data_IF_698633564711
#
_entry.id   IF_698633564711
#
_cell.length_a   1.000
_cell.length_b   1.000
_cell.length_c   1.000
_cell.angle_alpha   90.00
_cell.angle_beta   90.00
_cell.angle_gamma   90.00
#
_symmetry.space_group_name_H-M   'P 1'
#
loop_
_entity.id
_entity.type
_entity.pdbx_description
1 polymer ?
#
# COMPACT_ATOMS: atom_id res chain seq x y z
N UNK A 1 22.90 -6.44 14.82
CA UNK A 1 22.35 -4.88 13.51
C UNK A 1 22.95 -4.96 12.74
N UNK A 2 22.94 -4.79 11.25
CA UNK A 2 23.60 -4.66 10.28
C UNK A 2 23.52 -2.91 9.75
N UNK A 3 25.29 -2.61 9.62
CA UNK A 3 25.46 -1.34 9.61
C UNK A 3 24.22 -0.88 8.07
N UNK A 4 23.75 0.14 7.74
CA UNK A 4 22.94 1.08 6.51
C UNK A 4 24.25 0.55 5.74
N UNK A 5 23.99 0.35 4.28
CA UNK A 5 25.11 0.24 3.47
C UNK A 5 24.66 1.33 2.46
N UNK A 6 25.66 1.71 1.80
CA UNK A 6 25.72 2.75 0.55
C UNK A 6 25.06 2.22 -0.57
N UNK A 7 24.24 2.76 -1.03
CA UNK A 7 23.86 1.96 -2.39
C UNK A 7 23.52 2.79 -3.52
N UNK A 8 23.73 3.93 -3.63
CA UNK A 8 24.12 4.94 -4.33
C UNK A 8 24.70 6.58 -3.86
N UNK A 9 25.59 7.07 -4.12
CA UNK A 9 25.85 8.36 -3.81
C UNK A 9 25.88 9.75 -5.15
N UNK A 10 24.74 10.15 -5.47
CA UNK A 10 24.82 11.53 -5.98
C UNK A 10 26.14 11.88 -6.68
N UNK A 11 26.73 12.04 -7.92
CA UNK A 11 27.65 12.72 -8.11
C UNK A 11 27.37 14.50 -8.12
N UNK A 12 28.96 14.86 -7.25
CA UNK A 12 29.16 16.43 -6.97
C UNK A 12 28.28 16.28 -5.93
N UNK A 13 27.99 15.47 -5.47
CA UNK A 13 26.88 16.09 -3.55
C UNK A 13 28.16 15.37 -2.92
N UNK A 14 27.64 16.92 -1.82
CA UNK A 14 28.31 16.62 -0.83
C UNK A 14 29.13 15.41 0.00
N UNK A 15 28.54 14.06 0.11
CA UNK A 15 29.06 12.65 0.18
C UNK A 15 30.06 12.55 -0.63
N UNK A 16 29.89 12.27 -2.06
CA UNK A 16 30.69 12.20 -3.40
C UNK A 16 31.95 12.78 -3.26
N UNK A 17 32.00 14.25 -2.90
CA UNK A 17 33.37 15.16 -2.87
C UNK A 17 33.83 14.83 -1.54
N UNK A 18 33.50 14.38 -0.27
CA UNK A 18 34.05 13.72 0.72
C UNK A 18 34.59 12.10 0.77
N UNK A 19 34.05 11.76 -0.53
CA UNK A 19 35.12 10.65 -0.70
C UNK A 19 34.44 9.38 -0.32
N UNK A 20 32.21 9.32 0.23
CA UNK A 20 31.72 8.13 0.10
C UNK A 20 31.84 7.68 -1.08
N UNK A 21 31.99 6.26 -1.39
CA UNK A 21 31.58 4.95 -1.85
C UNK A 21 30.43 4.13 -1.82
N UNK A 22 29.99 3.87 -3.09
CA UNK A 22 28.86 2.95 -3.10
C UNK A 22 29.38 1.56 -2.30
N UNK A 23 28.61 0.69 -1.35
CA UNK A 23 29.37 -0.28 -0.68
C UNK A 23 30.23 -0.21 0.42
N UNK A 24 29.66 1.37 0.77
CA UNK A 24 30.45 1.65 2.25
C UNK A 24 29.34 1.04 3.54
N UNK A 25 29.76 0.57 4.58
CA UNK A 25 28.75 0.76 5.69
C UNK A 25 28.73 1.92 6.45
N UNK A 26 27.89 2.64 6.78
CA UNK A 26 27.58 3.58 7.71
C UNK A 26 27.64 3.05 8.93
N UNK A 27 29.05 3.21 9.75
CA UNK A 27 28.45 2.50 11.01
C UNK A 27 28.17 3.61 12.30
N UNK A 28 28.67 4.54 11.98
CA UNK A 28 28.05 6.14 13.24
C UNK A 28 27.91 7.55 12.55
N UNK A 29 27.44 7.99 12.76
CA UNK A 29 27.20 9.94 12.30
C UNK A 29 27.45 10.42 13.69
N UNK A 30 28.47 11.41 13.58
CA UNK A 30 29.47 11.73 14.84
C UNK A 30 29.08 11.04 16.19
N UNK A 31 29.39 9.59 15.96
CA UNK A 31 29.35 8.79 16.76
C UNK A 31 27.99 7.98 17.46
N UNK A 32 27.47 8.27 16.70
CA UNK A 32 25.80 7.59 16.56
C UNK A 32 25.34 7.05 15.27
N UNK A 33 25.29 5.49 16.30
CA UNK A 33 25.03 4.59 14.96
C UNK A 33 22.78 4.85 14.88
N UNK A 34 23.01 5.37 13.29
CA UNK A 34 21.69 5.19 13.31
C UNK A 34 21.08 4.10 13.21
N UNK A 35 19.50 3.44 13.76
CA UNK A 35 18.87 2.74 13.51
C UNK A 35 18.09 2.53 12.55
N UNK A 36 17.79 3.46 12.19
CA UNK A 36 16.60 3.80 10.58
C UNK A 36 16.78 4.48 10.38
N UNK A 37 16.07 4.87 9.12
CA UNK A 37 16.52 5.68 8.34
C UNK A 37 15.76 7.13 8.59
N UNK A 38 14.71 7.23 9.24
CA UNK A 38 14.09 8.60 10.11
C UNK A 38 15.36 9.34 10.89
N UNK A 39 16.09 8.27 12.36
CA UNK A 39 16.95 8.38 12.95
C UNK A 39 18.41 8.86 11.87
N UNK A 40 18.52 7.95 10.56
CA UNK A 40 19.57 8.79 9.87
C UNK A 40 19.29 10.12 8.81
N UNK A 41 18.10 10.61 8.48
CA UNK A 41 17.61 11.85 8.33
C UNK A 41 17.91 13.04 8.91
N UNK A 42 17.67 12.37 10.65
CA UNK A 42 18.03 13.33 11.08
C UNK A 42 19.60 13.91 11.59
N UNK A 43 20.14 12.99 12.07
CA UNK A 43 21.75 13.56 11.86
C UNK A 43 22.37 13.46 11.00
N UNK A 44 21.86 13.43 9.47
CA UNK A 44 22.47 14.26 8.32
C UNK A 44 22.10 15.60 7.89
N UNK A 45 21.00 16.22 8.63
CA UNK A 45 20.45 17.11 8.24
C UNK A 45 21.74 18.36 8.92
N UNK A 46 22.81 18.23 9.84
CA UNK A 46 23.63 18.94 10.26
C UNK A 46 24.30 19.45 8.95
N UNK A 47 24.96 20.57 8.86
CA UNK A 47 25.80 21.49 8.39
C UNK A 47 27.30 20.81 8.26
N UNK A 48 28.06 20.27 9.14
CA UNK A 48 29.13 19.27 9.20
C UNK A 48 28.68 18.11 10.23
N UNK A 49 29.19 17.04 9.45
CA UNK A 49 28.92 15.50 10.54
C UNK A 49 30.46 14.78 10.03
N UNK A 50 30.45 13.93 10.96
CA UNK A 50 32.05 13.29 10.73
C UNK A 50 30.73 11.89 10.94
N UNK A 51 31.17 10.91 9.52
CA UNK A 51 30.28 9.76 9.05
C UNK A 51 31.74 8.24 9.46
N UNK A 52 31.37 7.55 10.50
CA UNK A 52 32.40 6.76 10.57
C UNK A 52 31.64 5.42 9.55
N UNK A 53 32.70 5.43 8.82
CA UNK A 53 32.52 4.28 7.53
C UNK A 53 33.45 3.32 7.39
N UNK A 54 32.55 1.86 7.31
CA UNK A 54 33.52 0.53 6.68
C UNK A 54 33.59 0.42 5.19
N UNK A 55 34.65 0.15 5.14
CA UNK A 55 35.21 -0.17 3.01
C UNK A 55 35.89 -1.28 3.15
N UNK A 56 35.80 -2.58 3.07
CA UNK A 56 36.23 -3.54 2.56
C UNK A 56 36.97 -4.13 3.73
N UNK A 57 36.05 -3.54 4.80
CA UNK A 57 36.78 -4.01 6.33
C UNK A 57 37.91 -2.94 7.14
N UNK A 58 38.15 -2.06 6.30
CA UNK A 58 39.12 -1.17 6.49
C UNK A 58 37.74 0.20 7.33
N UNK A 59 38.17 0.71 8.88
CA UNK A 59 37.41 1.86 9.20
C UNK A 59 37.71 2.98 8.80
N UNK A 60 37.07 4.17 8.41
CA UNK A 60 37.28 5.31 7.70
C UNK A 60 36.25 6.37 8.61
N UNK A 61 36.67 7.36 8.91
CA UNK A 61 35.95 8.89 9.04
C UNK A 61 36.87 9.66 8.41
N UNK A 62 34.94 10.45 7.78
CA UNK A 62 34.88 10.99 6.29
C UNK A 62 34.09 12.27 7.23
N UNK A 63 34.46 13.63 7.04
CA UNK A 63 33.71 14.53 7.18
C UNK A 63 33.50 15.35 6.37
N UNK A 64 32.13 15.56 6.25
CA UNK A 64 31.47 15.99 5.19
C UNK A 64 30.85 17.51 5.41
N UNK A 65 31.13 18.42 4.77
CA UNK A 65 30.34 19.42 4.86
C UNK A 65 29.46 20.63 3.67
N UNK A 66 27.93 20.49 3.90
CA UNK A 66 27.09 21.05 3.05
C UNK A 66 26.57 22.22 3.66
N UNK A 67 25.79 22.97 2.39
CA UNK A 67 24.90 24.08 3.08
C UNK A 67 23.46 23.55 4.04
N UNK A 68 23.26 24.27 4.76
CA UNK A 68 22.24 23.54 5.68
C UNK A 68 20.94 23.36 4.83
N UNK A 69 19.88 22.41 4.66
CA UNK A 69 19.11 21.52 4.58
C UNK A 69 19.54 20.70 2.95
N UNK A 70 20.94 21.26 2.49
CA UNK A 70 21.33 20.38 1.29
C UNK A 70 21.15 18.67 1.23
N UNK A 71 20.57 18.20 0.69
CA UNK A 71 21.00 16.42 0.79
C UNK A 71 22.36 15.97 0.86
N UNK A 72 22.73 15.23 1.49
CA UNK A 72 23.82 14.86 1.63
C UNK A 72 24.14 13.48 0.52
N UNK A 73 23.04 13.32 -0.36
CA UNK A 73 23.37 12.73 -1.46
C UNK A 73 24.05 11.48 -1.23
N UNK A 74 23.49 10.69 -0.29
CA UNK A 74 23.55 8.91 -0.39
C UNK A 74 22.06 8.39 -0.32
N UNK A 75 22.27 7.13 -0.70
CA UNK A 75 21.14 6.47 -0.64
C UNK A 75 21.55 4.93 0.36
N UNK A 76 20.70 4.75 1.03
CA UNK A 76 21.23 3.39 2.05
C UNK A 76 20.10 2.41 1.21
N UNK A 77 20.62 1.28 1.85
CA UNK A 77 19.80 -0.46 1.28
C UNK A 77 18.70 -0.54 1.79
N UNK A 78 18.20 0.22 2.63
CA UNK A 78 17.11 -0.30 3.75
C UNK A 78 16.81 1.19 5.07
N UNK A 79 15.45 1.02 5.12
CA UNK A 79 14.55 1.75 5.79
C UNK A 79 14.89 1.19 7.31
N UNK A 80 15.29 0.24 7.75
CA UNK A 80 15.27 -0.02 8.77
C UNK A 80 16.80 -0.99 9.09
N UNK A 81 17.58 0.01 9.72
CA UNK A 81 19.08 -0.80 10.35
C UNK A 81 19.29 -1.93 11.08
N UNK A 82 18.11 -1.88 12.52
CA UNK A 82 18.10 -2.83 13.28
C UNK A 82 17.04 -3.90 13.05
N UNK A 83 16.37 -4.09 13.80
CA UNK A 83 15.46 -5.86 13.68
C UNK A 83 14.07 -5.10 13.35
N UNK A 84 13.02 -5.37 12.62
CA UNK A 84 11.96 -4.92 12.23
C UNK A 84 10.91 -5.99 13.09
N UNK A 85 10.21 -5.13 14.00
CA UNK A 85 9.18 -5.63 14.97
C UNK A 85 7.86 -6.42 14.07
N UNK A 86 8.25 -7.59 14.11
CA UNK A 86 7.44 -8.47 14.03
C UNK A 86 6.18 -8.58 14.64
N UNK A 87 4.90 -8.82 14.37
CA UNK A 87 3.48 -9.03 14.94
C UNK A 87 3.43 -10.45 15.45
N UNK A 88 3.18 -10.32 16.66
CA UNK A 88 2.56 -11.39 17.42
C UNK A 88 1.20 -12.16 17.58
N UNK A 89 0.58 -11.42 16.66
CA UNK A 89 -1.17 -11.55 16.41
C UNK A 89 -1.46 -12.69 15.68
N UNK A 90 -2.28 -13.72 16.05
CA UNK A 90 -2.97 -14.65 15.19
C UNK A 90 -3.88 -14.56 14.65
N UNK A 91 -4.37 -13.73 14.17
CA UNK A 91 -5.62 -12.56 13.74
C UNK A 91 -6.29 -13.87 12.59
N UNK A 92 -7.75 -14.30 12.88
CA UNK A 92 -8.63 -15.12 12.02
C UNK A 92 -8.27 -15.02 10.63
N UNK A 93 -8.54 -13.33 10.60
CA UNK A 93 -8.73 -12.52 9.11
C UNK A 93 -7.43 -12.20 8.37
N UNK A 94 -5.75 -12.66 9.27
CA UNK A 94 -4.32 -12.35 8.84
C UNK A 94 -4.24 -12.65 6.90
N UNK A 95 -4.00 -11.46 6.59
CA UNK A 95 -4.03 -12.15 4.77
C UNK A 95 -2.46 -13.13 4.84
N UNK A 96 -1.76 -12.63 5.63
CA UNK A 96 -0.15 -13.12 5.53
C UNK A 96 -0.35 -15.20 5.91
N UNK A 97 -1.32 -15.36 6.53
CA UNK A 97 -1.51 -16.91 6.77
C UNK A 97 -2.27 -17.33 5.65
N UNK A 98 -3.02 -16.51 4.56
CA UNK A 98 -3.78 -16.66 3.79
C UNK A 98 -2.94 -16.96 2.09
N UNK A 99 -1.48 -16.72 2.10
CA UNK A 99 -0.48 -16.98 1.17
C UNK A 99 -0.42 -18.08 0.86
N UNK A 100 -0.12 -18.84 -0.33
CA UNK A 100 0.18 -20.21 -0.48
C UNK A 100 1.88 -20.06 -0.30
N UNK A 101 2.09 -21.45 -0.25
CA UNK A 101 4.05 -21.59 0.37
C UNK A 101 4.42 -21.09 -1.16
N UNK A 102 6.03 -20.89 -1.27
CA UNK A 102 6.61 -20.35 -2.34
C UNK A 102 6.72 -18.85 -3.48
N UNK A 103 6.12 -18.10 -2.61
CA UNK A 103 5.86 -16.56 -2.95
C UNK A 103 7.14 -16.02 -2.32
N UNK A 104 7.69 -14.84 -2.62
CA UNK A 104 8.79 -14.03 -2.43
C UNK A 104 8.69 -13.62 -0.84
N UNK A 105 9.82 -13.75 -0.20
CA UNK A 105 9.94 -13.63 1.17
C UNK A 105 9.23 -12.60 1.99
N UNK A 106 9.53 -11.21 0.93
CA UNK A 106 8.39 -9.70 1.59
C UNK A 106 7.36 -10.11 1.76
N UNK A 107 6.35 -11.06 0.86
CA UNK A 107 5.12 -11.06 1.48
C UNK A 107 4.31 -12.12 2.11
N UNK A 108 5.60 -12.63 2.93
CA UNK A 108 5.44 -13.37 4.63
C UNK A 108 6.07 -12.61 5.55
N UNK A 109 6.06 -11.40 4.95
CA UNK A 109 6.55 -10.06 6.55
C UNK A 109 5.60 -9.38 7.00
N UNK A 110 4.90 -10.14 8.49
CA UNK A 110 4.26 -9.67 8.89
C UNK A 110 4.64 -8.93 10.11
N UNK A 111 4.53 -7.77 9.91
CA UNK A 111 5.06 -6.49 10.69
C UNK A 111 4.19 -5.71 11.71
N UNK A 112 4.70 -5.36 12.90
CA UNK A 112 4.18 -4.32 13.85
C UNK A 112 4.68 -3.17 14.35
N UNK A 113 5.15 -2.72 13.33
CA UNK A 113 6.42 -1.58 13.57
C UNK A 113 5.81 0.10 13.02
N UNK A 114 5.50 0.71 14.10
CA UNK A 114 5.12 1.76 14.01
C UNK A 114 6.35 2.66 13.09
N UNK A 115 7.10 2.28 12.78
CA UNK A 115 8.22 3.32 11.93
C UNK A 115 7.60 3.24 10.48
N UNK A 116 7.15 1.89 10.12
CA UNK A 116 6.57 1.30 8.82
C UNK A 116 5.61 1.70 8.76
N UNK A 117 4.58 2.22 9.56
CA UNK A 117 2.83 3.15 9.74
C UNK A 117 3.75 4.44 9.16
N UNK A 118 4.77 4.77 9.71
CA UNK A 118 5.08 6.33 9.79
C UNK A 118 5.75 6.40 7.99
N UNK A 119 6.82 5.79 7.71
CA UNK A 119 7.16 5.75 6.58
C UNK A 119 6.49 5.19 5.20
N UNK A 120 5.42 4.08 5.74
CA UNK A 120 4.83 3.65 4.46
C UNK A 120 3.11 3.38 4.56
N UNK A 121 2.53 3.93 5.56
CA UNK A 121 1.32 4.18 5.89
C UNK A 121 1.00 2.23 6.14
N UNK A 122 1.97 1.28 7.12
CA UNK A 122 1.67 0.23 7.29
C UNK A 122 0.51 0.13 8.56
N UNK A 123 -0.32 -0.43 8.63
CA UNK A 123 -1.12 -0.32 9.92
C UNK A 123 -0.26 -1.15 11.04
N UNK A 124 -0.44 -0.44 12.18
CA UNK A 124 0.41 -1.36 13.70
C UNK A 124 -1.05 -1.64 14.39
N UNK A 125 -0.91 -2.63 14.60
CA UNK A 125 -2.20 -3.18 16.09
C UNK A 125 -1.77 -2.25 16.80
N UNK A 126 -0.44 -1.67 17.25
CA UNK A 126 -0.06 -1.53 19.36
C UNK A 126 0.02 -2.43 19.85
N UNK A 127 0.27 -3.75 19.23
CA UNK A 127 0.17 -4.94 20.72
C UNK A 127 1.51 -4.90 21.21
N UNK A 128 2.79 -4.38 20.36
CA UNK A 128 3.93 -4.66 20.67
C UNK A 128 4.51 -3.01 20.93
N UNK A 129 3.82 -2.18 20.61
CA UNK A 129 4.07 -0.70 21.42
C UNK A 129 4.63 -0.67 22.70
N UNK A 130 5.34 0.54 23.02
CA UNK A 130 6.12 0.46 24.29
C UNK A 130 6.36 2.04 24.55
N UNK A 131 6.40 2.28 25.93
CA UNK A 131 6.43 3.73 26.33
C UNK A 131 8.15 4.64 25.81
N UNK A 132 8.71 3.80 25.85
CA UNK A 132 9.96 4.60 24.67
C UNK A 132 9.45 4.55 23.32
N UNK A 133 8.64 4.13 22.71
CA UNK A 133 8.18 4.18 21.69
C UNK A 133 7.39 5.55 21.35
N UNK A 134 6.24 5.43 22.75
CA UNK A 134 5.48 6.33 22.62
C UNK A 134 6.35 7.82 22.79
N UNK A 135 7.47 7.66 23.42
CA UNK A 135 7.93 9.21 23.84
C UNK A 135 9.03 9.51 22.42
N UNK A 136 9.53 8.25 21.72
CA UNK A 136 10.24 8.72 20.64
C UNK A 136 9.22 9.09 19.60
N UNK A 137 7.89 8.75 19.36
CA UNK A 137 7.22 9.39 18.29
C UNK A 137 6.69 10.71 18.10
N UNK A 138 6.67 11.11 20.28
CA UNK A 138 6.03 12.66 20.59
C UNK A 138 7.57 13.45 20.31
N UNK A 139 8.64 12.66 20.38
CA UNK A 139 9.72 13.43 20.37
C UNK A 139 10.18 13.81 18.69
N UNK A 140 10.42 12.45 18.11
CA UNK A 140 10.72 13.17 16.88
C UNK A 140 9.81 13.34 15.56
N UNK A 141 8.84 13.57 16.85
CA UNK A 141 6.89 14.39 15.45
C UNK A 141 6.52 12.77 14.45
N UNK A 142 6.80 12.04 14.84
CA UNK A 142 6.37 10.97 13.62
C UNK A 142 4.58 10.77 13.61
N UNK A 143 4.48 11.41 12.74
CA UNK A 143 2.94 11.90 12.23
C UNK A 143 2.81 11.49 10.57
N UNK A 144 1.93 11.41 9.96
CA UNK A 144 0.61 10.55 10.69
C UNK A 144 1.12 9.18 11.18
N UNK A 145 0.32 8.05 11.34
CA UNK A 145 0.39 6.93 12.19
C UNK A 145 -0.67 5.88 11.39
N UNK A 146 -0.95 4.74 11.38
CA UNK A 146 -1.90 3.86 10.73
C UNK A 146 -2.27 2.99 11.53
N UNK A 147 -3.43 2.71 12.11
CA UNK A 147 -3.54 1.78 13.35
C UNK A 147 -4.93 0.89 12.64
N UNK A 148 -4.71 -0.14 13.48
CA UNK A 148 -5.61 -1.28 13.37
C UNK A 148 -6.86 -1.32 14.55
N UNK A 149 -7.57 -0.87 14.45
CA UNK A 149 -8.90 -1.23 15.26
C UNK A 149 -9.50 -2.17 15.33
N UNK A 150 -10.15 -2.21 14.69
CA UNK A 150 -10.86 -3.54 14.45
C UNK A 150 -11.90 -3.84 15.48
N UNK A 151 -11.93 -3.06 16.38
CA UNK A 151 -13.39 -3.22 17.95
C UNK A 151 -12.82 -2.00 18.83
N UNK A 152 -13.37 -1.25 19.04
CA UNK A 152 -13.35 -0.51 20.30
C UNK A 152 -13.61 -1.12 21.84
N UNK A 153 -14.13 -2.54 21.78
CA UNK A 153 -14.34 -3.28 22.95
C UNK A 153 -13.19 -4.28 22.90
N UNK A 154 -12.91 -4.37 23.85
CA UNK A 154 -11.38 -5.31 24.59
C UNK A 154 -11.77 -6.93 24.27
N UNK A 155 -12.74 -7.44 24.84
CA UNK A 155 -12.79 -8.36 24.50
C UNK A 155 -13.01 -9.15 22.92
N UNK A 156 -13.97 -8.28 22.34
CA UNK A 156 -13.66 -8.36 20.92
C UNK A 156 -12.69 -8.14 20.43
N UNK A 157 -11.80 -6.88 20.55
CA UNK A 157 -10.56 -6.89 19.63
C UNK A 157 -9.26 -7.89 20.42
N UNK A 158 -9.34 -8.43 21.63
CA UNK A 158 -9.16 -9.66 22.10
C UNK A 158 -8.53 -10.73 20.61
N UNK A 159 -9.93 -11.26 20.98
CA UNK A 159 -10.73 -12.44 20.31
C UNK A 159 -9.96 -12.17 18.73
N UNK A 160 -10.32 -11.20 17.96
CA UNK A 160 -10.26 -11.07 16.86
C UNK A 160 -8.38 -10.76 16.56
N UNK A 161 -7.98 -10.47 17.49
CA UNK A 161 -6.39 -10.15 17.16
C UNK A 161 -5.45 -11.93 17.63
N UNK A 162 -6.57 -12.50 18.53
CA UNK A 162 -5.99 -13.98 19.33
C UNK A 162 -4.69 -13.27 20.63
N UNK A 163 -4.86 -12.19 20.89
CA UNK A 163 -4.14 -11.67 21.41
C UNK A 163 -4.74 -10.65 22.74
N UNK A 164 -4.51 -11.38 23.83
CA UNK A 164 -4.92 -10.58 25.09
C UNK A 164 -5.03 -9.36 25.42
N UNK A 165 -3.31 -9.01 25.08
CA UNK A 165 -2.84 -7.31 24.92
C UNK A 165 -3.84 -6.52 23.70
N UNK A 166 -4.67 -7.23 22.98
CA UNK A 166 -5.37 -6.12 22.09
C UNK A 166 -6.40 -4.89 22.44
N UNK A 167 -7.38 -5.35 23.28
CA UNK A 167 -7.72 -4.70 23.82
C UNK A 167 -7.22 -3.64 25.07
N UNK A 168 -6.11 -4.03 25.76
CA UNK A 168 -5.59 -2.99 26.44
C UNK A 168 -4.61 -2.26 25.85
N UNK A 169 -4.11 -2.38 24.94
CA UNK A 169 -3.41 -1.63 23.78
C UNK A 169 -3.72 -0.34 23.31
N UNK A 170 -5.19 -0.26 23.31
CA UNK A 170 -6.06 0.77 22.57
C UNK A 170 -5.25 2.15 23.26
N UNK A 171 -4.63 2.05 24.88
CA UNK A 171 -4.38 3.22 25.39
C UNK A 171 -3.23 3.72 25.19
N UNK A 172 -2.49 3.38 24.13
CA UNK A 172 -1.70 3.70 23.12
C UNK A 172 -2.42 4.60 22.17
N UNK A 173 -3.55 4.07 21.49
CA UNK A 173 -4.04 5.18 20.40
C UNK A 173 -4.29 6.24 21.62
N UNK A 174 -4.67 6.41 22.33
CA UNK A 174 -5.53 7.20 23.09
C UNK A 174 -4.35 8.49 23.44
N UNK A 175 -3.21 7.57 23.95
CA UNK A 175 -2.03 8.72 24.43
C UNK A 175 -1.42 9.26 22.89
N UNK A 176 -1.77 8.58 21.81
CA UNK A 176 -0.83 9.19 20.52
C UNK A 176 -1.98 10.34 20.04
N UNK A 177 -2.73 10.20 20.66
CA UNK A 177 -4.14 11.11 19.81
C UNK A 177 -4.15 12.38 21.14
N UNK A 178 -3.76 12.15 22.63
CA UNK A 178 -3.99 13.16 23.39
C UNK A 178 -2.16 14.13 23.35
N UNK A 179 -1.13 13.50 22.37
CA UNK A 179 -0.56 14.32 22.18
C UNK A 179 -0.42 14.96 20.65
N UNK A 180 -1.47 14.81 20.10
CA UNK A 180 -1.41 15.48 18.79
C UNK A 180 -1.21 14.76 17.69
N UNK A 181 -0.75 13.56 17.50
CA UNK A 181 -0.33 12.52 17.21
C UNK A 181 -1.75 12.16 15.67
N UNK A 182 -1.09 12.75 14.40
CA UNK A 182 -2.26 12.41 13.91
C UNK A 182 -2.53 11.17 13.66
N UNK A 183 -3.33 10.34 13.45
CA UNK A 183 -4.06 9.13 13.21
C UNK A 183 -5.27 8.20 12.39
N UNK A 184 -4.53 7.97 11.37
CA UNK A 184 -5.37 6.97 11.26
C UNK A 184 -6.03 5.35 11.17
N UNK A 185 -7.14 5.18 11.45
CA UNK A 185 -7.47 4.19 12.00
C UNK A 185 -8.15 3.25 10.89
N UNK A 186 -8.03 2.09 10.95
CA UNK A 186 -9.25 0.98 10.01
C UNK A 186 -9.96 -0.13 10.55
N UNK A 187 -10.47 -1.05 10.57
CA UNK A 187 -11.39 -1.74 10.71
C UNK A 187 -11.58 -2.71 9.70
N UNK A 188 -11.02 -3.97 9.54
CA UNK A 188 -11.13 -5.07 9.01
C UNK A 188 -12.56 -5.53 9.45
N UNK A 189 -13.52 -5.46 8.37
CA UNK A 189 -15.09 -6.18 8.90
C UNK A 189 -15.11 -7.57 8.92
N UNK A 190 -15.63 -8.54 9.37
CA UNK A 190 -15.31 -10.13 9.40
C UNK A 190 -16.55 -10.25 9.77
N UNK A 191 -17.15 -10.93 8.81
CA UNK A 191 -19.13 -11.32 9.16
C UNK A 191 -19.46 -11.99 10.07
N UNK A 192 -20.25 -11.83 11.09
CA UNK A 192 -20.72 -12.83 12.05
C UNK A 192 -19.44 -12.55 13.38
N UNK A 193 -18.28 -11.71 13.32
CA UNK A 193 -17.32 -11.10 14.62
C UNK A 193 -17.53 -9.54 14.92
N UNK A 194 -17.45 -9.05 13.77
CA UNK A 194 -17.18 -7.59 14.50
C UNK A 194 -18.30 -6.97 13.43
N UNK A 195 -19.65 -7.17 12.47
CA UNK A 195 -20.00 -6.51 11.63
C UNK A 195 -21.31 -6.31 12.55
N UNK A 196 -22.56 -5.48 12.21
CA UNK A 196 -24.03 -5.34 12.64
C UNK A 196 -23.10 -4.72 13.69
N UNK A 197 -24.20 -5.10 15.16
CA UNK A 197 -24.28 -4.20 16.54
C UNK A 197 -22.61 -4.36 16.86
N UNK A 198 -22.04 -4.81 16.58
CA UNK A 198 -20.72 -4.52 16.53
C UNK A 198 -19.84 -3.84 16.50
N UNK A 199 -19.89 -3.79 14.85
CA UNK A 199 -19.23 -2.32 14.42
C UNK A 199 -20.12 -1.07 14.69
N UNK A 200 -21.27 -0.88 15.15
CA UNK A 200 -22.25 0.19 15.49
C UNK A 200 -21.42 0.37 16.43
N UNK A 201 -20.94 -0.36 17.99
CA UNK A 201 -20.68 -0.36 19.08
C UNK A 201 -19.28 0.08 19.18
N UNK A 202 -18.61 -0.30 17.87
CA UNK A 202 -17.21 0.49 17.32
C UNK A 202 -17.26 1.63 17.34
N UNK A 203 -18.16 2.20 16.10
CA UNK A 203 -18.05 3.31 15.41
C UNK A 203 -18.80 4.39 16.52
N UNK A 204 -19.45 4.07 17.71
CA UNK A 204 -20.16 4.52 18.86
C UNK A 204 -18.57 4.76 20.00
N UNK A 205 -18.08 4.09 20.10
CA UNK A 205 -16.91 4.05 20.81
C UNK A 205 -15.48 4.79 20.63
N UNK A 206 -15.91 4.80 19.11
CA UNK A 206 -14.07 5.86 18.51
C UNK A 206 -15.18 7.31 19.05
N UNK A 207 -16.45 7.42 18.40
CA UNK A 207 -16.47 9.12 19.14
C UNK A 207 -16.36 9.41 20.78
N UNK A 208 -16.92 8.50 21.52
CA UNK A 208 -16.77 8.44 22.60
C UNK A 208 -14.83 8.69 23.40
N UNK A 209 -13.90 8.26 22.53
CA UNK A 209 -12.92 7.80 22.94
C UNK A 209 -11.98 8.02 22.54
N UNK A 210 -12.12 8.75 20.86
CA UNK A 210 -10.95 8.79 19.72
C UNK A 210 -11.51 9.68 18.29
N UNK A 211 -12.28 10.39 18.77
CA UNK A 211 -12.97 11.69 18.27
C UNK A 211 -11.53 12.44 17.48
N UNK A 212 -10.63 12.46 17.97
CA UNK A 212 -9.74 12.84 17.63
C UNK A 212 -8.60 11.94 16.14
N UNK A 213 -9.25 10.88 15.75
CA UNK A 213 -8.69 10.12 14.72
C UNK A 213 -8.84 11.29 13.68
N UNK A 214 -8.01 10.96 12.53
CA UNK A 214 -7.91 11.71 11.27
C UNK A 214 -9.17 11.58 10.77
N UNK A 215 -9.25 10.12 10.07
CA UNK A 215 -10.37 8.94 9.56
C UNK A 215 -10.08 8.05 10.42
N UNK A 216 -10.99 6.97 9.65
CA UNK A 216 -11.27 5.64 10.00
C UNK A 216 -11.99 4.75 8.61
N UNK A 217 -11.43 4.02 7.70
CA UNK A 217 -12.25 3.00 7.20
C UNK A 217 -12.29 1.61 7.59
N UNK A 218 -13.35 1.50 7.26
CA UNK A 218 -13.65 0.18 7.37
C UNK A 218 -13.84 -0.85 6.18
N UNK A 219 -13.07 -2.19 5.96
CA UNK A 219 -12.82 -2.77 4.71
C UNK A 219 -13.04 -4.12 5.10
N UNK A 220 -13.62 -4.83 4.07
CA UNK A 220 -14.04 -6.20 4.06
C UNK A 220 -13.10 -6.58 4.60
N UNK A 221 -13.38 -8.17 4.97
CA UNK A 221 -12.48 -9.29 5.26
C UNK A 221 -11.89 -9.90 3.86
N UNK A 222 -10.91 -9.62 2.87
CA UNK A 222 -10.12 -10.51 2.17
C UNK A 222 -10.03 -12.38 2.47
N UNK A 223 -10.76 -12.78 1.45
CA UNK A 223 -10.58 -14.35 1.80
C UNK A 223 -10.27 -14.82 0.45
N UNK A 224 -8.86 -15.45 0.33
CA UNK A 224 -8.17 -16.25 -0.57
C UNK A 224 -8.24 -17.82 -0.61
N UNK A 225 -8.44 -18.43 -1.32
CA UNK A 225 -8.85 -20.08 -1.86
C UNK A 225 -7.91 -20.62 -0.79
N UNK A 226 -6.56 -20.33 0.21
CA UNK A 226 -5.59 -20.85 1.26
C UNK A 226 -6.00 -20.46 2.19
N UNK A 227 -7.35 -20.07 2.64
CA UNK A 227 -7.91 -19.54 3.74
C UNK A 227 -8.30 -20.67 4.71
N UNK A 228 -7.43 -21.09 5.76
CA UNK A 228 -7.96 -22.43 7.00
C UNK A 228 -8.82 -22.16 8.03
N UNK A 229 -9.48 -21.07 8.07
CA UNK A 229 -10.20 -19.87 9.38
C UNK A 229 -11.33 -20.42 9.06
N UNK A 230 -12.69 -21.13 9.78
CA UNK A 230 -13.59 -21.99 9.21
C UNK A 230 -14.51 -20.81 9.81
N UNK A 231 -14.41 -19.93 10.84
CA UNK A 231 -14.93 -18.86 10.40
C UNK A 231 -14.96 -17.69 9.73
N UNK A 232 -13.91 -17.70 8.84
CA UNK A 232 -13.88 -16.85 7.83
C UNK A 232 -14.14 -17.01 6.45
N UNK A 233 -15.49 -15.92 6.61
CA UNK A 233 -16.19 -16.04 5.12
C UNK A 233 -16.48 -15.05 4.30
N UNK A 234 -16.47 -14.86 2.85
CA UNK A 234 -16.57 -13.55 2.64
C UNK A 234 -18.03 -12.70 2.85
N UNK A 235 -17.85 -11.83 2.77
CA UNK A 235 -19.18 -10.45 3.01
C UNK A 235 -20.25 -10.78 1.57
N UNK A 236 -21.30 -10.68 2.35
CA UNK A 236 -22.46 -10.70 1.02
C UNK A 236 -23.21 -9.74 0.41
N UNK A 237 -23.62 -9.48 -0.50
CA UNK A 237 -23.97 -8.24 -0.87
C UNK A 237 -25.07 -7.26 0.36
N UNK A 238 -26.06 -8.18 0.96
CA UNK A 238 -26.77 -7.55 1.81
C UNK A 238 -26.34 -7.39 3.33
N UNK A 239 -25.04 -7.98 3.92
CA UNK A 239 -24.03 -7.97 5.29
C UNK A 239 -23.69 -6.43 4.10
N UNK A 240 -22.54 -6.22 2.64
CA UNK A 240 -22.06 -5.02 2.66
C UNK A 240 -22.88 -3.78 2.23
N UNK A 241 -24.34 -4.12 1.74
CA UNK A 241 -25.44 -3.08 1.99
C UNK A 241 -25.74 -2.44 3.59
N UNK A 242 -25.59 -3.10 4.17
CA UNK A 242 -25.51 -2.85 6.04
C UNK A 242 -24.39 -2.22 6.34
N UNK A 243 -23.02 -2.37 6.02
CA UNK A 243 -22.39 -1.55 6.21
C UNK A 243 -22.77 -0.07 5.56
N UNK A 244 -22.73 -0.31 4.51
CA UNK A 244 -21.98 1.02 3.76
C UNK A 244 -23.44 2.00 4.24
N UNK A 245 -25.04 1.37 4.33
CA UNK A 245 -25.79 2.53 5.57
C UNK A 245 -25.51 2.78 6.62
N UNK A 246 -25.12 1.56 7.12
CA UNK A 246 -24.31 2.12 9.03
C UNK A 246 -23.42 2.84 8.82
N UNK A 247 -22.04 3.20 7.59
CA UNK A 247 -21.23 3.78 7.94
C UNK A 247 -22.15 5.03 7.36
N UNK A 248 -22.78 5.34 6.68
CA UNK A 248 -23.48 6.48 5.92
C UNK A 248 -24.19 7.44 6.94
N UNK A 249 -24.97 6.61 7.91
CA UNK A 249 -25.73 7.04 9.36
C UNK A 249 -24.81 7.47 10.35
N UNK A 250 -23.55 6.94 10.76
CA UNK A 250 -22.04 7.34 11.50
C UNK A 250 -21.91 8.66 10.92
N UNK A 251 -21.89 8.52 9.40
CA UNK A 251 -21.17 9.59 8.73
C UNK A 251 -21.48 11.25 9.22
N UNK A 252 -22.89 10.89 9.18
CA UNK A 252 -23.60 12.09 9.30
C UNK A 252 -24.16 12.26 11.20
N UNK A 253 -23.47 11.23 11.66
CA UNK A 253 -23.36 11.69 13.56
C UNK A 253 -22.25 12.65 13.33
N UNK A 254 -21.01 11.80 12.69
CA UNK A 254 -19.63 12.74 13.21
C UNK A 254 -19.90 14.04 12.39
N UNK A 255 -20.88 14.18 11.67
CA UNK A 255 -20.57 15.53 10.70
C UNK A 255 -21.50 16.26 11.71
N UNK A 256 -22.44 15.85 12.38
CA UNK A 256 -23.32 16.89 13.37
C UNK A 256 -22.31 16.89 14.97
N UNK A 257 -21.26 15.98 15.39
CA UNK A 257 -20.90 16.37 16.61
C UNK A 257 -20.05 16.61 16.44
N UNK A 258 -18.71 16.40 15.12
CA UNK A 258 -17.10 16.82 15.19
C UNK A 258 -17.11 17.78 13.64
N UNK A 259 -18.17 18.07 13.19
CA UNK A 259 -17.97 19.25 11.97
C UNK A 259 -17.62 18.36 10.81
N UNK A 260 -17.47 16.99 10.81
CA UNK A 260 -16.64 16.00 9.71
C UNK A 260 -17.19 14.77 9.34
N UNK A 261 -17.23 13.99 8.68
CA UNK A 261 -17.37 12.59 8.88
C UNK A 261 -16.51 11.72 9.01
N UNK A 262 -15.70 11.77 9.34
CA UNK A 262 -14.44 10.66 10.10
C UNK A 262 -14.24 9.50 9.59
N UNK A 263 -15.20 8.49 9.51
CA UNK A 263 -15.84 7.05 8.71
C UNK A 263 -15.87 7.00 7.16
N UNK A 264 -15.55 6.02 6.75
CA UNK A 264 -15.59 6.03 5.19
C UNK A 264 -15.74 4.34 5.04
N UNK A 265 -16.40 3.84 4.30
CA UNK A 265 -16.37 2.45 3.86
C UNK A 265 -15.77 2.39 2.58
N UNK A 266 -14.75 1.15 2.54
CA UNK A 266 -14.21 1.39 1.28
C UNK A 266 -14.74 0.79 -0.20
N UNK A 267 -14.37 0.99 -1.06
CA UNK A 267 -14.88 0.86 -2.38
C UNK A 267 -15.21 -0.44 -2.86
N UNK A 268 -14.78 -1.28 -1.99
CA UNK A 268 -15.77 -2.80 -2.25
C UNK A 268 -16.49 -3.09 -2.00
N UNK A 269 -16.86 -2.38 -0.63
CA UNK A 269 -18.27 -2.79 0.00
C UNK A 269 -19.08 -2.11 -0.82
N UNK A 270 -18.90 -0.78 -1.65
CA UNK A 270 -20.06 -0.36 -2.71
C UNK A 270 -20.24 -1.12 -4.27
N UNK A 271 -19.30 -1.78 -4.49
CA UNK A 271 -19.19 -2.84 -5.25
C UNK A 271 -19.82 -4.22 -5.21
N UNK A 272 -19.80 -4.31 -4.06
CA UNK A 272 -20.74 -6.13 -2.88
C UNK A 272 -21.87 -5.64 -2.89
N UNK A 273 -22.37 -4.58 -3.02
CA UNK A 273 -23.62 -3.60 -2.19
C UNK A 273 -24.30 -3.60 -3.85
N UNK A 274 -23.72 -3.28 -4.80
CA UNK A 274 -23.73 -2.72 -6.26
C UNK A 274 -24.53 -1.44 -6.14
N UNK A 275 -24.09 -0.75 -5.36
CA UNK A 275 -24.57 0.21 -5.36
C UNK A 275 -23.20 1.52 -5.56
N UNK A 276 -23.74 2.88 -5.71
CA UNK A 276 -23.17 3.76 -6.21
C UNK A 276 -22.27 4.42 -5.29
N UNK A 277 -20.97 4.84 -6.31
CA UNK A 277 -19.88 5.50 -5.39
C UNK A 277 -20.53 6.80 -4.63
N UNK A 278 -19.68 7.06 -3.57
CA UNK A 278 -20.32 8.55 -3.06
C UNK A 278 -19.56 9.75 -3.83
N UNK A 279 -20.00 10.66 -3.94
CA UNK A 279 -19.80 11.87 -4.25
C UNK A 279 -18.35 12.22 -3.84
N UNK A 280 -17.53 12.87 -4.91
CA UNK A 280 -16.16 13.03 -4.42
C UNK A 280 -15.91 14.30 -3.34
N UNK A 281 -17.21 15.17 -3.14
CA UNK A 281 -16.44 15.69 -1.44
C UNK A 281 -17.08 14.98 -0.69
N UNK A 282 -17.91 13.39 -0.87
CA UNK A 282 -18.28 13.16 0.92
C UNK A 282 -16.69 12.57 0.95
N UNK A 283 -15.41 12.00 0.26
CA UNK A 283 -14.36 11.36 0.84
C UNK A 283 -13.63 12.89 1.68
N UNK A 284 -13.73 13.73 2.00
CA UNK A 284 -13.52 14.68 2.73
C UNK A 284 -12.02 14.85 2.44
N UNK A 285 -11.29 14.65 0.94
CA UNK A 285 -9.90 15.34 0.86
C UNK A 285 -9.21 13.17 0.44
N UNK A 286 -9.74 12.61 0.68
CA UNK A 286 -9.68 10.88 0.25
C UNK A 286 -8.29 10.68 0.85
N UNK A 287 -8.42 11.44 2.37
CA UNK A 287 -7.12 10.58 3.21
C UNK A 287 -6.96 9.45 3.44
N UNK A 288 -8.02 7.97 3.23
CA UNK A 288 -7.73 6.91 3.01
C UNK A 288 -7.53 6.38 1.78
N UNK A 289 -7.63 6.89 0.67
CA UNK A 289 -7.18 6.75 -1.10
C UNK A 289 -6.41 5.44 -0.91
N UNK A 290 -4.90 5.45 -0.15
CA UNK A 290 -4.66 3.47 -0.42
C UNK A 290 -5.15 2.46 0.07
N UNK A 291 -6.12 2.83 1.57
CA UNK A 291 -7.23 1.86 2.03
C UNK A 291 -8.25 1.56 1.03
N UNK A 292 -8.01 1.77 -0.30
CA UNK A 292 -9.32 1.51 -0.88
C UNK A 292 -10.39 2.53 -1.06
N UNK A 293 -10.54 3.38 -0.05
CA UNK A 293 -11.72 4.45 -0.06
C UNK A 293 -11.76 5.42 -1.10
N UNK A 294 -12.52 5.73 -1.67
CA UNK A 294 -12.35 6.42 -2.94
C UNK A 294 -11.85 6.57 -4.25
N UNK A 295 -11.02 4.99 -4.55
CA UNK A 295 -10.31 4.82 -5.57
C UNK A 295 -10.59 4.70 -6.92
N UNK A 296 -11.79 4.04 -6.75
CA UNK A 296 -13.02 3.73 -7.95
C UNK A 296 -13.25 5.37 -8.09
N UNK A 297 -13.65 6.27 -7.30
CA UNK A 297 -14.21 7.30 -7.76
C UNK A 297 -12.92 8.35 -8.14
N UNK A 298 -11.90 8.37 -7.82
CA UNK A 298 -10.29 9.26 -8.39
C UNK A 298 -10.49 8.54 -9.85
N UNK A 299 -10.45 7.34 -9.91
CA UNK A 299 -9.79 6.60 -11.31
C UNK A 299 -11.15 7.65 -12.11
N UNK A 300 -12.69 7.05 -11.79
CA UNK A 300 -13.49 8.02 -12.54
C UNK A 300 -13.17 9.02 -13.28
N UNK A 301 -12.68 10.06 -12.26
CA UNK A 301 -12.40 11.55 -12.55
C UNK A 301 -11.44 11.24 -13.70
N UNK A 302 -10.19 11.15 -13.28
CA UNK A 302 -9.08 11.05 -14.32
C UNK A 302 -9.48 10.44 -15.17
N UNK A 303 -10.26 9.39 -15.94
CA UNK A 303 -10.61 8.58 -16.52
C UNK A 303 -11.33 9.39 -17.95
N UNK A 304 -12.38 10.27 -17.28
CA UNK A 304 -13.03 11.79 -17.51
C UNK A 304 -12.39 12.67 -18.20
N UNK A 305 -11.35 12.61 -17.53
CA UNK A 305 -10.29 14.07 -17.79
C UNK A 305 -11.06 14.98 -16.87
N UNK A 306 -11.41 14.68 -15.72
CA UNK A 306 -11.85 15.61 -14.35
C UNK A 306 -10.32 15.14 -13.47
N UNK A 307 -9.93 16.49 -13.04
CA UNK A 307 -8.55 16.61 -12.36
C UNK A 307 -8.64 15.30 -10.74
N UNK A 308 -8.09 14.70 -11.27
CA UNK A 308 -7.83 14.37 -9.56
C UNK A 308 -6.71 15.39 -8.04
N UNK A 309 -6.55 15.09 -7.10
CA UNK A 309 -5.54 15.98 -6.25
C UNK A 309 -5.30 14.61 -5.87
N UNK A 310 -5.71 13.90 -5.77
CA UNK A 310 -5.07 12.59 -4.98
C UNK A 310 -3.61 12.18 -5.53
N UNK A 311 -2.13 12.31 -4.72
CA UNK A 311 -0.92 11.74 -5.36
C UNK A 311 -0.91 10.45 -4.99
N UNK A 312 0.33 10.06 -6.47
CA UNK A 312 0.55 8.34 -5.73
C UNK A 312 1.30 7.94 -4.62
N UNK A 313 0.94 7.05 -4.38
CA UNK A 313 1.87 6.44 -3.07
C UNK A 313 3.52 6.36 -3.62
N UNK A 314 3.78 6.43 -2.06
CA UNK A 314 5.35 6.66 -1.71
C UNK A 314 5.39 4.67 -2.11
N UNK A 315 6.88 4.69 -2.09
CA UNK A 315 7.51 3.38 -2.64
C UNK A 315 7.70 2.67 -1.15
N UNK A 316 6.95 1.33 -1.18
CA UNK A 316 6.51 0.72 -0.13
C UNK A 316 7.67 -0.03 0.22
N UNK A 317 7.57 -0.44 1.42
CA UNK A 317 8.74 -1.32 2.52
C UNK A 317 9.28 -2.39 2.01
N UNK A 318 8.33 -3.06 1.09
CA UNK A 318 9.20 -4.28 0.54
C UNK A 318 9.98 -4.65 -0.23
N UNK A 319 10.31 -3.49 -1.08
CA UNK A 319 11.14 -2.95 -1.94
C UNK A 319 12.57 -2.71 -1.60
N UNK A 320 12.67 -2.23 0.08
CA UNK A 320 13.89 -2.94 1.01
C UNK A 320 13.99 -4.20 0.97
N UNK A 321 13.03 -4.99 1.45
CA UNK A 321 13.22 -6.03 1.86
C UNK A 321 13.63 -7.14 1.02
N UNK A 322 13.30 -7.19 0.07
CA UNK A 322 13.40 -8.37 -1.75
C UNK A 322 14.85 -7.38 -1.88
N UNK A 323 15.29 -6.28 -1.97
CA UNK A 323 16.25 -5.93 -2.06
C UNK A 323 17.09 -5.58 -3.99
N UNK A 324 17.41 -4.86 -4.29
CA UNK A 324 17.67 -4.76 -5.58
C UNK A 324 18.31 -6.24 -6.85
N UNK A 325 18.24 -6.75 -7.86
CA UNK A 325 18.57 -8.18 -7.95
C UNK A 325 20.14 -7.42 -8.44
N UNK A 326 20.99 -8.51 -8.40
CA UNK A 326 22.34 -8.13 -8.72
C UNK A 326 22.54 -7.94 -9.98
N UNK A 327 23.08 -6.78 -10.22
CA UNK A 327 23.52 -5.99 -11.32
C UNK A 327 22.28 -4.73 -11.38
N UNK A 328 21.82 -4.77 -10.79
CA UNK A 328 20.46 -3.43 -10.94
C UNK A 328 21.54 -2.14 -10.82
N UNK A 329 21.16 -1.34 -11.53
CA UNK A 329 21.80 -0.18 -11.40
C UNK A 329 21.30 0.78 -10.01
N UNK A 330 22.31 1.47 -9.15
CA UNK A 330 22.10 1.90 -7.81
C UNK A 330 21.00 2.94 -7.88
N UNK A 331 19.89 2.77 -7.08
CA UNK A 331 18.91 3.46 -6.82
C UNK A 331 17.83 2.30 -8.07
N UNK A 332 17.84 1.01 -8.05
CA UNK A 332 16.75 0.63 -8.73
C UNK A 332 16.05 -0.57 -7.92
N UNK A 333 15.66 -0.04 -7.29
CA UNK A 333 14.94 -0.66 -5.58
C UNK A 333 13.82 -1.48 -6.22
N UNK A 334 13.16 -1.25 -6.93
CA UNK A 334 11.49 -1.24 -7.36
C UNK A 334 11.96 -2.44 -8.52
N UNK A 335 13.39 -2.54 -9.13
CA UNK A 335 13.68 -3.96 -9.93
C UNK A 335 14.08 -5.13 -9.55
N UNK A 336 13.95 -5.13 -8.50
CA UNK A 336 13.95 -6.60 -7.42
C UNK A 336 13.28 -7.42 -7.60
N UNK A 337 12.11 -7.18 -8.58
CA UNK A 337 11.36 -8.36 -8.36
C UNK A 337 11.67 -9.70 -9.75
N UNK A 338 13.05 -9.61 -9.76
CA UNK A 338 13.54 -10.82 -10.52
C UNK A 338 13.79 -11.88 -10.21
N UNK A 339 13.65 -12.44 -8.85
CA UNK A 339 13.45 -13.64 -8.56
C UNK A 339 11.85 -14.22 -8.26
N UNK A 340 10.79 -13.68 -8.55
CA UNK A 340 9.69 -13.86 -9.05
C UNK A 340 9.25 -14.38 -10.20
N UNK A 341 9.85 -14.64 -11.09
CA UNK A 341 9.60 -14.69 -12.19
C UNK A 341 9.05 -14.16 -13.01
N UNK A 342 9.48 -13.11 -12.76
CA UNK A 342 8.60 -11.53 -13.28
C UNK A 342 9.96 -11.65 -14.65
N UNK A 343 9.24 -10.77 -15.83
CA UNK A 343 10.25 -10.37 -16.70
C UNK A 343 11.43 -9.69 -16.18
N UNK A 344 12.88 -9.84 -16.86
CA UNK A 344 13.92 -9.03 -16.41
C UNK A 344 13.75 -7.42 -16.62
N UNK A 345 12.74 -7.03 -16.57
CA UNK A 345 12.29 -5.26 -16.88
C UNK A 345 11.64 -5.19 -15.88
N UNK A 346 11.57 -6.09 -14.74
CA UNK A 346 11.45 -5.46 -13.44
C UNK A 346 9.47 -5.26 -13.73
N UNK A 347 8.79 -4.27 -12.66
CA UNK A 347 7.67 -4.02 -12.40
C UNK A 347 7.63 -2.44 -13.58
N UNK A 348 8.60 -2.65 -14.90
CA UNK A 348 8.28 -1.35 -15.98
C UNK A 348 7.03 -2.01 -16.70
N UNK A 349 6.24 -1.00 -15.93
CA UNK A 349 5.13 -0.85 -16.80
C UNK A 349 5.06 -0.04 -18.31
N UNK A 350 5.68 -0.46 -19.05
CA UNK A 350 5.62 0.48 -20.29
C UNK A 350 4.08 0.54 -20.40
N UNK A 351 3.49 1.44 -20.55
CA UNK A 351 2.13 1.21 -20.60
C UNK A 351 1.99 2.48 -21.59
N UNK A 352 1.39 1.97 -22.90
CA UNK A 352 1.16 2.62 -24.00
C UNK A 352 -0.15 2.36 -24.54
N UNK A 353 -1.37 3.07 -24.33
CA UNK A 353 -2.37 3.11 -24.46
C UNK A 353 -2.58 3.90 -25.70
N UNK A 354 -3.22 3.70 -26.98
CA UNK A 354 -3.41 4.36 -27.85
C UNK A 354 -4.59 4.32 -28.20
N UNK A 355 -5.35 5.63 -27.91
CA UNK A 355 -7.06 6.00 -27.59
C UNK A 355 -6.86 6.98 -29.00
N UNK A 356 -8.34 6.23 -30.02
CA UNK A 356 -8.38 6.66 -31.26
C UNK A 356 -9.38 7.95 -30.88
N UNK A 357 -8.94 9.33 -31.75
CA UNK A 357 -9.25 10.68 -31.10
C UNK A 357 -9.04 11.63 -31.83
N UNK A 358 -9.88 12.31 -32.10
CA UNK A 358 -9.40 13.69 -32.83
C UNK A 358 -8.73 14.66 -32.41
N UNK A 359 -7.76 14.31 -31.75
CA UNK A 359 -6.20 15.35 -31.42
C UNK A 359 -5.63 15.07 -32.53
N UNK A 360 -4.83 16.81 -32.48
CA UNK A 360 -3.26 16.49 -33.27
C UNK A 360 -2.45 15.63 -33.22
N UNK A 361 -1.66 14.79 -34.10
CA UNK A 361 -1.02 13.80 -34.30
C UNK A 361 0.36 14.33 -33.25
N UNK A 362 0.48 13.63 -31.95
CA UNK A 362 1.78 14.10 -31.01
C UNK A 362 1.50 14.26 -29.78
N UNK A 363 -0.11 14.41 -29.06
CA UNK A 363 -0.78 14.57 -27.85
C UNK A 363 -0.32 13.32 -27.16
N UNK A 364 0.33 13.26 -26.33
CA UNK A 364 0.72 12.11 -25.37
C UNK A 364 -0.19 12.38 -23.81
N UNK A 365 -1.37 12.30 -23.78
CA UNK A 365 -1.86 12.06 -22.23
C UNK A 365 -1.37 10.78 -21.36
N UNK A 366 -1.10 11.31 -20.22
CA UNK A 366 -0.11 10.55 -18.93
C UNK A 366 -1.29 10.00 -18.48
N UNK A 367 -1.44 8.80 -18.38
CA UNK A 367 -2.79 8.71 -17.38
C UNK A 367 -2.42 7.91 -16.12
N UNK A 368 -2.36 8.20 -15.19
CA UNK A 368 -1.87 7.80 -13.95
C UNK A 368 -2.93 6.68 -13.49
N UNK A 369 -1.99 5.37 -13.72
CA UNK A 369 -3.06 4.08 -13.25
C UNK A 369 -2.34 3.81 -11.93
N UNK A 370 -2.78 3.84 -10.80
CA UNK A 370 -2.64 3.05 -9.68
C UNK A 370 -3.21 1.78 -9.80
N UNK A 371 -1.86 0.99 -9.18
CA UNK A 371 -1.90 -0.11 -9.09
C UNK A 371 -2.78 -1.12 -7.88
N UNK A 372 -4.30 -1.39 -8.62
CA UNK A 372 -4.64 -2.26 -7.14
C UNK A 372 -3.96 -3.01 -6.96
N UNK A 373 -2.83 -3.19 -6.12
CA UNK A 373 -2.03 -4.20 -5.50
C UNK A 373 -1.22 -3.29 -4.32
N UNK A 374 -1.65 -3.75 -3.14
CA UNK A 374 -1.21 -3.24 -2.24
C UNK A 374 0.68 -3.68 -1.88
N UNK A 375 1.32 -3.42 -2.73
CA UNK A 375 2.78 -3.45 -2.81
C UNK A 375 3.47 -2.91 -4.12
N UNK A 376 3.25 -1.66 -3.86
CA UNK A 376 3.92 -0.27 -5.23
C UNK A 376 4.01 -0.98 -6.07
N UNK A 377 3.55 -0.27 -7.20
CA UNK A 377 4.93 0.62 -8.21
C UNK A 377 4.59 2.20 -7.91
N UNK A 378 5.69 3.01 -8.83
CA UNK A 378 5.35 4.09 -8.98
C UNK A 378 4.56 4.18 -9.67
N UNK A 379 3.74 5.76 -9.83
CA UNK A 379 2.78 5.95 -10.99
C UNK A 379 2.90 5.37 -12.39
N UNK A 380 2.49 4.76 -12.67
CA UNK A 380 2.39 4.20 -13.91
C UNK A 380 1.50 5.05 -14.60
N UNK A 381 2.40 5.63 -15.71
CA UNK A 381 1.87 6.56 -16.85
C UNK A 381 1.45 6.21 -17.67
N UNK A 382 0.25 5.74 -18.17
CA UNK A 382 -0.08 5.49 -19.85
C UNK A 382 0.12 6.26 -20.37
N UNK A 383 1.30 6.70 -21.34
CA UNK A 383 1.47 7.51 -22.51
C UNK A 383 0.55 6.73 -23.64
N UNK A 384 -0.80 7.75 -23.47
CA UNK A 384 -1.49 7.33 -24.71
C UNK A 384 -1.13 8.17 -26.15
N UNK A 385 -0.54 7.60 -27.16
CA UNK A 385 -0.21 8.40 -28.64
C UNK A 385 -1.30 8.00 -29.73
N UNK A 386 -1.99 9.62 -29.48
CA UNK A 386 -3.18 9.10 -30.54
C UNK A 386 -2.54 8.94 -31.91
N UNK A 387 -2.28 7.70 -33.04
CA UNK A 387 -1.80 7.51 -34.23
C UNK A 387 -3.43 7.54 -35.13
N UNK A 388 -3.04 7.51 -36.38
CA UNK A 388 -4.36 7.54 -37.28
C UNK A 388 -3.86 5.95 -38.09
N UNK A 389 -3.59 5.37 -37.30
CA UNK A 389 -3.87 3.47 -37.68
C UNK A 389 -4.78 2.82 -37.14
N UNK A 390 -5.88 2.39 -37.76
CA UNK A 390 -6.81 1.26 -37.67
C UNK A 390 -5.76 -0.16 -36.73
N UNK A 391 -5.68 -0.09 -35.88
CA UNK A 391 -5.18 -0.97 -35.28
C UNK A 391 -5.39 -1.85 -33.65
N UNK A 392 -5.38 -3.04 -32.71
CA UNK A 392 -6.01 -3.35 -31.72
C UNK A 392 -5.55 -2.26 -30.79
N UNK A 393 -6.29 -2.16 -29.27
CA UNK A 393 -6.09 -1.59 -28.40
C UNK A 393 -5.26 -2.60 -27.71
N UNK A 394 -4.07 -2.18 -27.24
CA UNK A 394 -3.65 -3.53 -25.72
C UNK A 394 -3.49 -2.58 -24.90
N UNK A 395 -4.30 -2.54 -23.76
CA UNK A 395 -3.39 -2.08 -21.94
C UNK A 395 -3.47 -3.04 -21.51
N UNK A 396 -1.97 -2.99 -21.16
CA UNK A 396 -1.15 -4.10 -20.25
C UNK A 396 -1.46 -3.47 -18.52
N UNK A 397 -2.05 -3.63 -17.82
CA UNK A 397 -1.65 -3.82 -16.41
C UNK A 397 -0.91 -4.36 -15.56
N UNK A 398 -0.44 -3.69 -14.45
CA UNK A 398 0.56 -4.06 -13.66
C UNK A 398 0.99 -5.66 -13.14
N UNK A 399 -0.75 -6.09 -13.05
CA UNK A 399 -1.14 -7.72 -13.21
C UNK A 399 -0.68 -8.86 -14.14
N UNK A 400 -0.40 -7.87 -14.87
CA UNK A 400 0.24 -9.32 -16.03
C UNK A 400 -1.15 -9.35 -16.91
N UNK A 401 -2.10 -8.68 -16.89
CA UNK A 401 -3.44 -9.03 -17.77
C UNK A 401 -3.75 -8.01 -18.86
N UNK A 402 -3.72 -8.53 -20.05
CA UNK A 402 -3.38 -7.82 -21.23
C UNK A 402 -5.30 -7.27 -22.45
N UNK A 403 -5.83 -6.79 -22.11
CA UNK A 403 -6.55 -6.79 -23.24
C UNK A 403 -6.51 -5.97 -24.11
N UNK A 404 -6.84 -7.12 -25.49
CA UNK A 404 -7.36 -6.23 -26.69
C UNK A 404 -8.57 -5.77 -26.86
N UNK A 405 -8.56 -4.57 -27.73
CA UNK A 405 -9.89 -4.17 -27.57
C UNK A 405 -10.07 -4.56 -29.68
N UNK A 406 -10.82 -4.36 -29.63
CA UNK A 406 -11.07 -4.77 -31.42
C UNK A 406 -11.39 -3.00 -31.55
N UNK A 407 -10.88 -3.30 -33.08
CA UNK A 407 -11.02 -1.33 -33.37
C UNK A 407 -11.80 -1.24 -34.53
N UNK A 408 -12.91 -2.11 -34.44
CA UNK A 408 -14.47 -1.65 -35.00
C UNK A 408 -15.04 -0.64 -34.41
N UNK A 409 -15.36 0.55 -33.97
CA UNK A 409 -16.27 1.50 -33.53
C UNK A 409 -15.88 2.89 -34.88
N UNK A 410 -16.45 2.86 -36.30
CA UNK A 410 -16.31 3.65 -36.68
C UNK A 410 -17.60 5.22 -36.45
N UNK A 411 -16.84 5.93 -35.73
CA UNK A 411 -17.72 7.59 -35.77
C UNK A 411 -18.64 7.57 -34.79
N UNK A 412 -18.75 8.84 -34.04
CA UNK A 412 -19.16 9.36 -33.38
C UNK A 412 -19.33 8.53 -31.87
N UNK A 413 -18.51 8.02 -31.30
CA UNK A 413 -18.49 7.70 -30.28
C UNK A 413 -18.77 8.89 -29.05
N UNK A 414 -19.87 9.34 -28.75
CA UNK A 414 -19.61 10.13 -27.08
C UNK A 414 -19.10 8.92 -26.48
N UNK A 415 -17.79 9.23 -25.55
CA UNK A 415 -17.06 8.92 -24.77
C UNK A 415 -18.58 8.06 -24.17
N UNK A 416 -19.06 6.82 -24.06
CA UNK A 416 -20.06 6.50 -23.08
C UNK A 416 -18.91 5.60 -22.07
N UNK A 417 -19.23 6.33 -21.02
CA UNK A 417 -18.57 5.89 -19.52
C UNK A 417 -18.61 4.49 -19.32
N UNK A 418 -17.56 3.39 -19.72
CA UNK A 418 -17.28 2.33 -19.22
C UNK A 418 -17.10 2.52 -18.03
N UNK A 419 -17.90 2.16 -17.41
CA UNK A 419 -17.60 1.83 -15.38
C UNK A 419 -16.62 1.02 -15.18
N UNK A 420 -16.09 1.25 -14.47
CA UNK A 420 -15.23 -0.20 -13.35
C UNK A 420 -15.96 -1.44 -13.55
N UNK A 421 -17.42 -1.46 -13.34
CA UNK A 421 -17.75 -2.83 -13.67
C UNK A 421 -17.65 -3.54 -15.15
N UNK A 422 -17.83 -2.80 -15.95
CA UNK A 422 -17.79 -2.93 -17.41
C UNK A 422 -16.07 -3.51 -17.63
N UNK A 423 -14.88 -3.16 -16.87
CA UNK A 423 -13.74 -3.71 -17.01
C UNK A 423 -13.75 -5.06 -16.45
N UNK A 424 -14.68 -5.40 -14.80
CA UNK A 424 -14.46 -6.22 -14.18
C UNK A 424 -15.34 -7.71 -14.94
N UNK A 425 -16.54 -7.44 -15.37
CA UNK A 425 -16.91 -8.28 -16.37
C UNK A 425 -16.63 -8.74 -17.98
N UNK A 426 -15.43 -8.52 -18.19
CA UNK A 426 -14.77 -8.86 -19.20
C UNK A 426 -14.04 -9.87 -19.06
N UNK A 427 -13.47 -9.51 -17.61
CA UNK A 427 -12.79 -11.15 -16.81
C UNK A 427 -13.52 -12.00 -16.45
N UNK A 428 -15.22 -12.31 -16.67
CA UNK A 428 -15.93 -13.41 -16.18
C UNK A 428 -17.10 -13.69 -16.76
N UNK A 429 -16.91 -13.57 -18.64
CA UNK A 429 -17.95 -13.49 -19.14
C UNK A 429 -17.69 -15.41 -20.20
N UNK A 430 -18.93 -15.93 -19.85
CA UNK A 430 -18.85 -17.25 -20.54
C UNK A 430 -18.70 -17.34 -21.91
N UNK A 431 -18.17 -18.57 -23.29
CA UNK A 431 -17.98 -18.43 -24.09
C UNK A 431 -19.29 -18.56 -24.61
N UNK A 432 -19.35 -17.83 -25.90
CA UNK A 432 -20.35 -17.57 -26.74
C UNK A 432 -20.23 -16.89 -27.99
N UNK A 433 -19.21 -17.37 -29.07
CA UNK A 433 -18.93 -17.21 -30.05
C UNK A 433 -18.83 -15.92 -30.79
N UNK A 434 -17.82 -14.94 -31.15
CA UNK A 434 -17.71 -14.12 -31.86
C UNK A 434 -16.77 -13.13 -31.87
N UNK A 435 -15.32 -13.55 -32.92
CA UNK A 435 -14.32 -13.03 -33.02
C UNK A 435 -13.71 -11.92 -32.50
N UNK A 436 -12.94 -12.12 -31.64
CA UNK A 436 -11.81 -10.75 -31.35
C UNK A 436 -11.30 -10.23 -30.09
N UNK A 437 -11.61 -11.18 -29.17
CA UNK A 437 -11.18 -10.71 -28.21
C UNK A 437 -10.16 -12.57 -26.98
N UNK A 438 -9.21 -11.47 -27.19
CA UNK A 438 -7.96 -12.83 -26.43
C UNK A 438 -8.02 -11.97 -25.28
N UNK A 439 -8.48 -13.12 -23.69
CA UNK A 439 -7.79 -12.86 -22.81
C UNK A 439 -6.93 -13.88 -22.01
N UNK A 440 -5.93 -13.19 -22.42
CA UNK A 440 -4.49 -14.06 -21.98
C UNK A 440 -4.45 -13.87 -20.48
N UNK A 441 -4.34 -15.08 -19.92
CA UNK A 441 -4.01 -15.42 -18.54
C UNK A 441 -3.10 -15.92 -18.55
N UNK A 442 -1.81 -15.64 -17.88
CA UNK A 442 -0.49 -16.25 -18.38
C UNK A 442 -0.39 -17.37 -16.82
N UNK A 443 -1.33 -18.37 -16.79
CA UNK A 443 -0.91 -19.54 -15.87
C UNK A 443 -0.03 -20.36 -16.52
N UNK A 444 1.14 -20.71 -16.01
CA UNK A 444 1.87 -21.63 -16.77
C UNK A 444 1.28 -22.75 -15.65
N UNK A 445 -0.01 -24.18 -16.25
CA UNK A 445 0.22 -25.09 -16.13
C UNK A 445 1.18 -26.24 -16.72
N UNK A 446 2.05 -26.63 -15.73
CA UNK A 446 2.81 -27.40 -15.81
C UNK A 446 2.32 -28.64 -15.13
N UNK A 447 1.26 -29.17 -15.96
CA UNK A 447 1.13 -31.08 -15.62
C UNK A 447 2.49 -31.58 -16.09
N UNK A 448 2.29 -32.79 -14.90
CA UNK A 448 3.20 -33.63 -14.82
C UNK A 448 2.75 -34.94 -13.93
N UNK A 449 1.80 -35.36 -14.48
CA UNK A 449 1.19 -36.43 -14.21
C UNK A 449 2.44 -37.61 -13.78
N UNK A 450 2.10 -38.27 -12.21
CA UNK A 450 2.75 -39.08 -11.70
C UNK A 450 1.78 -39.35 -10.74
N UNK A 451 1.32 -40.52 -10.58
CA UNK A 451 0.49 -41.85 -10.45
C UNK A 451 1.51 -42.35 -9.05
N UNK A 452 1.25 -42.25 -7.92
CA UNK A 452 1.89 -42.91 -6.20
C UNK A 452 0.71 -43.09 -5.35
N UNK A 453 0.68 -43.99 -5.35
CA UNK A 453 -0.73 -44.26 -3.72
C UNK A 453 0.37 -44.69 -2.66
N UNK A 454 0.31 -44.24 -1.76
CA UNK A 454 0.48 -44.87 -0.20
C UNK A 454 -0.36 -44.32 0.99
N UNK A 455 -1.20 -45.05 1.38
CA UNK A 455 -1.84 -44.89 2.58
C UNK A 455 -0.64 -44.91 4.07
N UNK A 456 -1.59 -44.79 4.91
CA UNK A 456 -1.25 -44.14 6.09
C UNK A 456 0.03 -44.41 7.46
N UNK A 457 0.23 -43.22 8.34
CA UNK A 457 0.46 -43.74 9.68
C UNK A 457 0.26 -41.75 9.81
#
# INVERSE_FOLDING_TARGET
MSAPRVVAVAAGSPAAVAGVEVGDEIVAVDGEAPRDIIRWNWLIDEPELALDLRRGGLELEVTVTKAAGEPLGIEVHSALFDQLRTCDNHCEFCFIYQLPAGLRKSLYLKDDDYRLSFLYGNFTTLTRFTELDLERVITEGLSPLNVSIHATDHAVRNEMLRNRRGGPTLRWLRALLDHGIEVHGQIVCCPGLNDGDVLEATLAGVLDRFPELASLCVVPLGISRWNHEPRMRATTREEAATVVRLVAEWQEIYRQVLGRRLVFASDEYYLLADQPFPEPETYEGFAMHEDGVGMARTFEMEFTGRTSTVTSTQAGFFAWVDGAPAGAPAGARYEAAGDYGAPADGYRAVRTATLPGDGPAGTSVAVPVTALASTTPPSATVASTVGSAAGPVTITGGCGVSVALPTTATSAATCGTASAADIAVASAGDDHGGEGTTVGIGGTDNGNGSTGTASPV
#
